data_IF_607112923602
#
_entry.id   IF_607112923602
#
_cell.length_a   1.000
_cell.length_b   1.000
_cell.length_c   1.000
_cell.angle_alpha   90.00
_cell.angle_beta   90.00
_cell.angle_gamma   90.00
#
_symmetry.space_group_name_H-M   'P 1'
#
loop_
_entity.id
_entity.type
_entity.pdbx_description
1 polymer ?
#
# COMPACT_ATOMS: atom_id res chain seq x y z
N UNK A 1 2.98 -12.49 -3.78
CA UNK A 1 2.57 -11.62 -5.00
C UNK A 1 1.16 -11.46 -5.53
N UNK A 2 0.29 -12.09 -4.95
CA UNK A 2 -1.58 -11.47 -5.39
C UNK A 2 -2.25 -10.50 -4.76
N UNK A 3 -1.20 -10.35 -3.42
CA UNK A 3 -1.46 -9.09 -2.70
C UNK A 3 -1.01 -8.09 -3.42
N UNK A 4 0.18 -7.81 -3.89
CA UNK A 4 0.88 -7.03 -4.82
C UNK A 4 0.24 -6.28 -5.87
N UNK A 5 -0.29 -7.79 -6.63
CA UNK A 5 -1.55 -7.27 -7.88
C UNK A 5 -2.73 -6.63 -7.34
N UNK A 6 -3.33 -6.64 -6.67
CA UNK A 6 -4.57 -6.40 -5.82
C UNK A 6 -3.96 -4.83 -5.15
N UNK A 7 -3.14 -4.77 -4.18
CA UNK A 7 -2.73 -3.57 -4.27
C UNK A 7 -2.88 -2.68 -5.51
N UNK A 8 -1.76 -2.85 -6.49
CA UNK A 8 -1.25 -2.01 -7.81
C UNK A 8 -2.84 -1.59 -8.78
N UNK A 9 -3.59 -2.95 -8.81
CA UNK A 9 -4.58 -2.43 -9.23
C UNK A 9 -5.61 -1.60 -8.88
N UNK A 10 -5.92 -1.79 -6.75
CA UNK A 10 -6.56 -0.51 -6.50
C UNK A 10 -6.39 0.85 -6.31
N UNK A 11 -4.52 0.65 -6.64
CA UNK A 11 -3.90 1.74 -6.55
C UNK A 11 -4.59 2.50 -8.05
N UNK A 12 -4.53 2.07 -8.80
CA UNK A 12 -5.02 2.44 -10.03
C UNK A 12 -6.26 2.86 -10.41
N UNK A 13 -7.36 2.07 -9.61
CA UNK A 13 -8.75 2.32 -10.22
C UNK A 13 -8.96 3.10 -8.39
N UNK A 14 -8.27 3.58 -7.73
CA UNK A 14 -8.17 4.85 -6.44
C UNK A 14 -9.19 4.48 -5.67
N UNK A 15 -9.66 3.18 -5.18
CA UNK A 15 -10.01 2.34 -4.11
C UNK A 15 -9.38 2.81 -2.81
N UNK A 16 -9.57 3.46 -1.82
CA UNK A 16 -9.06 3.65 -0.23
C UNK A 16 -9.35 2.79 0.30
N UNK A 17 -10.54 1.94 0.37
CA UNK A 17 -10.71 1.16 1.09
C UNK A 17 -10.09 -0.44 0.85
N UNK A 18 -9.92 -0.59 -0.55
CA UNK A 18 -9.45 -2.12 -1.32
C UNK A 18 -7.57 -1.67 -0.87
N UNK A 19 -7.01 -0.35 -1.16
CA UNK A 19 -6.15 -0.13 -1.22
C UNK A 19 -5.31 -0.62 0.42
N UNK A 20 -6.24 -0.06 1.43
CA UNK A 20 -5.58 -0.58 2.71
C UNK A 20 -5.86 -2.15 2.90
N UNK A 21 -6.75 -2.58 2.34
CA UNK A 21 -7.20 -4.12 2.69
C UNK A 21 -5.86 -4.79 2.16
N UNK A 22 -5.54 -4.66 1.26
CA UNK A 22 -4.22 -5.41 0.26
C UNK A 22 -3.37 -5.29 0.96
N UNK A 23 -2.94 -3.95 1.41
CA UNK A 23 -1.90 -3.19 2.03
C UNK A 23 -1.55 -3.42 3.00
N UNK A 24 -2.53 -4.11 4.25
CA UNK A 24 -2.83 -4.66 5.46
C UNK A 24 -2.13 -6.19 5.54
N UNK A 25 -2.83 -7.05 4.07
CA UNK A 25 -2.42 -8.29 4.11
C UNK A 25 -1.27 -8.36 3.57
N UNK A 26 -0.88 -7.61 2.51
CA UNK A 26 0.64 -7.60 2.41
C UNK A 26 1.48 -7.60 3.55
N UNK A 27 1.25 -6.71 4.68
CA UNK A 27 1.95 -6.19 5.84
C UNK A 27 2.10 -7.92 6.36
N UNK A 28 0.46 -8.27 7.04
CA UNK A 28 0.31 -9.61 7.58
C UNK A 28 0.99 -10.79 6.59
N UNK A 29 1.70 -10.57 5.63
CA UNK A 29 2.33 -11.68 4.55
C UNK A 29 4.08 -11.01 5.24
N UNK A 30 4.58 -10.19 5.37
CA UNK A 30 5.79 -10.11 5.55
C UNK A 30 6.92 -9.26 4.72
N UNK A 31 5.87 -8.63 3.36
CA UNK A 31 5.94 -8.11 2.42
C UNK A 31 7.34 -6.69 2.74
N UNK A 32 8.08 -6.44 2.34
CA UNK A 32 8.91 -5.18 2.54
C UNK A 32 8.56 -4.36 2.35
N UNK A 33 8.88 -3.21 2.96
CA UNK A 33 8.93 -1.78 2.55
C UNK A 33 9.18 -1.13 1.37
N UNK A 34 10.07 -1.90 1.06
CA UNK A 34 11.21 -1.84 -0.65
C UNK A 34 9.91 -2.16 -1.71
N UNK A 35 9.35 -3.43 -1.40
CA UNK A 35 8.52 -4.20 -2.28
C UNK A 35 7.17 -3.65 -2.07
N UNK A 36 6.97 -2.88 -1.29
CA UNK A 36 5.41 -1.75 -1.17
C UNK A 36 5.41 -0.48 -1.82
N UNK A 37 6.61 0.11 -1.70
CA UNK A 37 7.17 1.37 -2.46
C UNK A 37 7.40 0.99 -3.85
N UNK A 38 8.07 0.36 -4.79
CA UNK A 38 8.22 -0.15 -5.84
C UNK A 38 6.29 -0.48 -6.51
N UNK A 39 5.62 -1.32 -5.77
CA UNK A 39 3.67 -0.66 -5.89
C UNK A 39 3.94 0.25 -6.13
N UNK A 40 3.80 1.34 -4.96
CA UNK A 40 3.32 2.61 -5.34
C UNK A 40 4.40 3.22 -6.25
N UNK A 41 5.58 3.35 -6.66
CA UNK A 41 6.07 3.68 -7.49
C UNK A 41 5.78 3.32 -8.93
N UNK A 42 5.28 2.16 -9.57
CA UNK A 42 4.26 2.06 -10.12
C UNK A 42 3.11 2.18 -10.57
N UNK A 43 2.38 1.95 -9.56
CA UNK A 43 0.79 2.99 -9.54
C UNK A 43 0.58 4.19 -10.21
N UNK A 44 1.88 5.01 -8.98
CA UNK A 44 2.26 6.34 -9.90
C UNK A 44 2.14 6.59 -10.81
N UNK A 45 3.11 5.87 -12.02
CA UNK A 45 3.46 5.77 -12.97
C UNK A 45 2.44 5.17 -14.05
N UNK A 46 1.63 4.27 -14.02
CA UNK A 46 0.65 4.01 -14.21
C UNK A 46 -0.42 5.14 -14.56
N UNK A 47 -0.89 5.44 -13.05
CA UNK A 47 -2.43 5.91 -12.72
C UNK A 47 -2.02 7.50 -12.78
N UNK A 48 -0.70 8.09 -12.74
CA UNK A 48 -0.47 9.38 -13.31
C UNK A 48 -0.60 10.10 -11.83
N UNK A 49 -0.21 11.53 -11.88
CA UNK A 49 -0.57 12.36 -10.70
C UNK A 49 -1.91 12.01 -9.81
N UNK A 50 -3.08 11.40 -10.30
CA UNK A 50 -4.38 11.46 -9.49
C UNK A 50 -4.10 10.52 -8.66
N UNK A 51 -3.19 9.62 -8.97
CA UNK A 51 -2.89 8.12 -7.83
C UNK A 51 -2.15 8.91 -6.38
N UNK A 52 -1.92 10.49 -6.60
CA UNK A 52 -0.65 10.56 -5.27
C UNK A 52 -1.90 10.73 -3.98
N UNK A 53 -2.72 11.64 -3.89
CA UNK A 53 -3.64 11.59 -2.61
C UNK A 53 -3.83 10.22 -2.02
N UNK A 54 -4.24 8.42 -2.83
CA UNK A 54 -4.28 7.41 -2.59
C UNK A 54 -2.84 7.13 -1.87
N UNK A 55 -1.95 7.31 -2.58
CA UNK A 55 -0.28 6.98 -2.24
C UNK A 55 -0.13 7.40 -0.92
N UNK A 56 -0.17 8.76 -0.80
CA UNK A 56 -0.19 9.34 0.67
C UNK A 56 -0.95 8.90 1.80
N UNK A 57 -2.22 8.44 1.62
CA UNK A 57 -2.64 8.11 2.64
C UNK A 57 -2.29 6.52 2.88
N UNK A 58 -2.10 5.47 2.05
CA UNK A 58 -1.53 4.31 1.69
C UNK A 58 -0.34 3.87 2.44
N UNK A 59 1.18 5.42 2.36
CA UNK A 59 1.85 5.33 3.09
C UNK A 59 1.56 5.52 4.31
N UNK A 60 0.83 6.80 4.89
CA UNK A 60 0.28 7.08 6.67
C UNK A 60 -0.21 5.54 6.77
N UNK A 61 -1.14 4.82 6.51
CA UNK A 61 -1.34 3.76 6.94
C UNK A 61 -0.19 2.71 6.66
N UNK A 62 0.93 2.16 6.07
CA UNK A 62 1.78 1.50 5.97
C UNK A 62 2.89 1.96 7.66
N UNK A 63 2.60 3.55 7.89
CA UNK A 63 3.77 3.76 8.79
C UNK A 63 2.83 3.37 9.86
N UNK A 64 1.77 3.49 10.31
CA UNK A 64 0.94 3.21 11.40
C UNK A 64 0.48 1.95 11.51
N UNK A 65 1.30 1.15 10.55
CA UNK A 65 0.79 -0.64 11.07
C UNK A 65 2.18 -1.46 11.55
N UNK A 66 3.39 0.16 10.94
CA UNK A 66 4.94 -0.50 11.28
C UNK A 66 5.36 -0.05 12.68
N UNK A 67 4.77 1.13 12.95
CA UNK A 67 4.16 1.65 14.15
C UNK A 67 3.48 1.29 15.52
N UNK A 68 2.64 -0.04 14.75
CA UNK A 68 1.73 -0.83 15.82
C UNK A 68 2.49 -1.94 16.38
N UNK A 69 3.50 -2.54 15.52
CA UNK A 69 4.27 -3.60 15.92
C UNK A 69 5.54 -3.09 17.35
N UNK A 70 5.30 -2.17 17.95
CA UNK A 70 5.67 -2.16 19.20
C UNK A 70 4.95 -1.81 20.67
N UNK A 71 3.48 -1.94 20.53
CA UNK A 71 2.48 -1.95 21.72
C UNK A 71 1.99 -3.26 22.10
N UNK A 72 1.93 -4.62 21.51
CA UNK A 72 1.90 -5.80 21.58
C UNK A 72 2.91 -6.61 22.38
N UNK A 73 3.82 -5.92 23.03
CA UNK A 73 4.94 -7.32 23.73
C UNK A 73 5.03 -7.33 25.25
#
# INVERSE_FOLDING_TARGET
>A
TKELLGLVASMVMRCDDCIRYHLGTCYELGVTRAEVFEVFAIANLVGGSICIPHTRRAVEYWEALEGSEGVDA
#
